data_IF_244019604549
#
_entry.id   IF_244019604549
#
_cell.length_a   1.000
_cell.length_b   1.000
_cell.length_c   1.000
_cell.angle_alpha   90.00
_cell.angle_beta   90.00
_cell.angle_gamma   90.00
#
_symmetry.space_group_name_H-M   'P 1'
#
loop_
_entity.id
_entity.type
_entity.pdbx_description
1 polymer ?
#
# COMPACT_ATOMS: atom_id res chain seq x y z
N UNK A 1 5.32 -9.86 7.81
CA UNK A 1 5.51 -9.16 9.38
C UNK A 1 6.02 -8.14 9.76
N UNK A 2 7.26 -8.55 9.60
CA UNK A 2 8.66 -6.74 9.64
C UNK A 2 8.20 -5.46 9.44
N UNK A 3 7.09 -5.35 8.39
CA UNK A 3 6.54 -3.68 8.51
C UNK A 3 5.59 -3.20 9.85
N UNK A 4 4.82 -4.62 9.96
CA UNK A 4 4.05 -3.95 11.63
C UNK A 4 5.34 -3.43 13.17
N UNK A 5 6.71 -4.15 12.81
CA UNK A 5 7.39 -4.23 13.73
C UNK A 5 8.46 -2.80 14.12
N UNK A 6 8.52 -2.30 12.76
CA UNK A 6 9.11 -0.87 12.74
C UNK A 6 8.49 -0.27 12.76
N UNK A 7 6.96 -0.20 12.84
CA UNK A 7 6.32 1.14 13.60
C UNK A 7 5.25 1.82 11.95
N UNK A 8 5.73 1.39 10.94
CA UNK A 8 5.71 2.26 9.83
C UNK A 8 4.16 2.54 9.26
N UNK A 9 3.45 3.45 9.34
CA UNK A 9 2.00 4.35 9.42
C UNK A 9 1.26 3.61 8.16
N UNK A 10 1.77 3.47 6.90
CA UNK A 10 1.63 2.96 6.08
C UNK A 10 2.45 1.68 5.54
N UNK A 11 1.33 0.80 4.90
CA UNK A 11 1.98 -0.50 4.10
C UNK A 11 1.65 -0.74 3.12
N UNK A 12 2.73 -0.48 1.84
CA UNK A 12 2.26 -1.01 0.10
C UNK A 12 3.04 -2.49 -0.17
N UNK A 13 1.32 -3.27 0.04
CA UNK A 13 1.55 -4.85 -0.26
C UNK A 13 1.70 -5.08 -1.63
N UNK A 14 2.83 -5.45 -2.47
CA UNK A 14 3.15 -5.61 -3.62
C UNK A 14 3.10 -6.92 -3.92
N UNK A 15 1.93 -7.61 -4.66
CA UNK A 15 2.16 -8.88 -5.16
C UNK A 15 2.14 -9.56 -6.45
N UNK A 16 2.36 -10.28 -6.64
CA UNK A 16 2.41 -10.59 -8.29
C UNK A 16 1.20 -10.70 -9.31
N UNK A 17 0.51 -10.73 -8.20
CA UNK A 17 -0.91 -11.25 -8.53
C UNK A 17 -2.15 -9.62 -8.77
N UNK A 18 -1.47 -8.62 -7.64
CA UNK A 18 -1.71 -7.29 -7.91
C UNK A 18 -1.33 -6.38 -8.76
N UNK A 19 -0.38 -6.60 -9.86
CA UNK A 19 1.16 -6.05 -10.63
C UNK A 19 0.48 -6.62 -11.78
N UNK A 20 -0.43 -7.52 -11.99
CA UNK A 20 -0.43 -8.47 -13.31
C UNK A 20 -1.96 -7.54 -13.85
N UNK A 21 -2.72 -7.23 -12.46
CA UNK A 21 -4.03 -6.65 -12.49
C UNK A 21 -4.03 -5.10 -12.65
N UNK A 22 -2.89 -4.12 -11.82
CA UNK A 22 -1.99 -2.86 -11.88
C UNK A 22 -2.99 -2.39 -10.70
N UNK A 23 -2.74 -3.09 -9.62
CA UNK A 23 -3.38 -2.97 -8.65
C UNK A 23 -2.03 -3.35 -6.96
N UNK A 24 -2.44 -2.19 -6.04
CA UNK A 24 -1.74 -2.64 -5.14
C UNK A 24 -2.67 -2.63 -3.58
N UNK A 25 -2.21 -3.04 -3.17
CA UNK A 25 -2.71 -3.18 -1.65
C UNK A 25 -1.89 -1.93 -0.65
N UNK A 26 -2.44 -1.22 0.23
CA UNK A 26 -2.71 -0.28 1.22
C UNK A 26 -3.44 -0.42 2.33
N UNK A 27 -2.25 -1.20 3.17
CA UNK A 27 -2.75 -0.80 4.76
C UNK A 27 -2.51 -0.19 5.92
N UNK A 28 -3.05 0.31 6.28
CA UNK A 28 -2.91 1.53 7.39
C UNK A 28 -2.83 0.45 8.85
N UNK A 29 -1.55 1.21 9.42
CA UNK A 29 -1.59 0.65 10.92
C UNK A 29 -2.22 0.73 11.93
N UNK A 30 -2.44 2.02 11.76
CA UNK A 30 -4.18 2.79 13.01
C UNK A 30 -5.15 2.09 12.85
N UNK A 31 -5.70 2.27 11.54
CA UNK A 31 -6.75 1.52 11.47
C UNK A 31 -7.25 0.36 11.35
N UNK A 32 -5.87 -0.49 11.04
CA UNK A 32 -5.90 -1.94 10.44
C UNK A 32 -6.40 -2.03 9.01
N UNK A 33 -6.99 -1.23 8.85
CA UNK A 33 -7.72 -1.26 7.20
C UNK A 33 -7.24 -1.51 5.98
N UNK A 34 -7.37 -2.02 5.13
CA UNK A 34 -6.81 -2.59 3.62
C UNK A 34 -7.22 -2.10 2.87
N UNK A 35 -6.90 -1.18 1.82
CA UNK A 35 -7.56 -1.07 0.63
C UNK A 35 -6.91 -1.56 -0.89
N UNK A 36 -7.39 -1.91 -1.56
CA UNK A 36 -6.98 -2.19 -3.21
C UNK A 36 -7.06 -1.02 -4.12
N UNK A 37 -5.92 -0.96 -4.75
CA UNK A 37 -6.59 0.37 -5.89
C UNK A 37 -5.41 0.40 -6.97
N UNK A 38 -5.80 0.65 -7.91
CA UNK A 38 -4.57 1.47 -8.58
C UNK A 38 -3.56 1.57 -8.39
N UNK A 39 -2.27 1.62 -8.63
CA UNK A 39 -0.86 1.91 -8.63
C UNK A 39 -0.53 3.70 -9.01
N UNK A 40 -1.34 4.12 -10.35
CA UNK A 40 -1.42 5.60 -10.47
C UNK A 40 -1.99 6.40 -8.70
N UNK A 41 -2.98 5.49 -8.49
CA UNK A 41 -3.52 6.69 -7.64
C UNK A 41 -3.10 6.08 -5.60
N UNK A 42 -2.36 5.12 -5.64
CA UNK A 42 -1.52 4.61 -4.78
C UNK A 42 -0.41 5.97 -4.70
N UNK A 43 0.39 6.29 -5.78
CA UNK A 43 1.24 7.36 -5.75
C UNK A 43 0.85 8.83 -5.29
N UNK A 44 -0.92 9.16 -5.28
CA UNK A 44 -1.20 10.44 -5.11
C UNK A 44 -1.55 9.98 -4.04
N UNK A 45 -2.11 9.15 -3.49
CA UNK A 45 -2.32 8.83 -1.58
C UNK A 45 -1.24 9.08 -0.73
N UNK A 46 0.21 8.62 -1.10
CA UNK A 46 1.16 8.43 -0.31
C UNK A 46 2.01 9.87 -0.84
N UNK A 47 1.85 10.95 -1.92
CA UNK A 47 2.46 11.85 -1.49
C UNK A 47 3.74 11.88 -2.40
N UNK A 48 3.86 10.86 -3.00
CA UNK A 48 5.34 10.74 -4.03
C UNK A 48 5.67 11.79 -5.45
N UNK A 49 6.17 12.88 -4.88
CA UNK A 49 6.36 13.47 -6.18
C UNK A 49 7.17 13.27 -7.01
N UNK A 50 7.12 13.58 -8.38
CA UNK A 50 7.96 12.69 -9.26
C UNK A 50 9.65 13.36 -8.97
#
# INVERSE_FOLDING_TARGET
ATADLIGLPWQVIVGPRGVAAGEVEIKNRKSGERETLPIAEARKRLGIAA
#
